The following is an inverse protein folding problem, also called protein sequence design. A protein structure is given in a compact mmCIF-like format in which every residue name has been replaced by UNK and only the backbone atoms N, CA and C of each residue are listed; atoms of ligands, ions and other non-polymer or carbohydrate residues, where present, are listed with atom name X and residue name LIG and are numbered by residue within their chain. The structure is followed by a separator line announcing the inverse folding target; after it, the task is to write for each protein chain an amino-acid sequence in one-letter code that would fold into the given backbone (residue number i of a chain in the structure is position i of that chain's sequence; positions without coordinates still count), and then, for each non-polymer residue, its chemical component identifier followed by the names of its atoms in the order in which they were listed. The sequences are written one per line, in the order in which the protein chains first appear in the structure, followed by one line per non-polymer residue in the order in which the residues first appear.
data_IF_475377881487
#
_entry.id   IF_475377881487
#
_cell.length_a   1.000
_cell.length_b   1.000
_cell.length_c   1.000
_cell.angle_alpha   90.00
_cell.angle_beta   90.00
_cell.angle_gamma   90.00
#
_symmetry.space_group_name_H-M   'P 1'
#
loop_
_entity.id
_entity.type
_entity.pdbx_description
1 polymer ?
#
# COMPACT_ATOMS: atom_id res chain seq x y z
N UNK A 1 -2.25 22.55 0.11
CA UNK A 1 -2.40 21.09 0.03
C UNK A 1 -1.86 20.03 1.15
N UNK A 2 -1.36 20.27 2.02
CA UNK A 2 -1.27 19.64 3.74
C UNK A 2 -2.67 18.90 4.24
N UNK A 3 -3.76 19.60 3.78
CA UNK A 3 -5.16 19.28 4.00
C UNK A 3 -5.37 18.30 3.28
N UNK A 4 -4.98 18.08 1.87
CA UNK A 4 -5.56 16.57 0.74
C UNK A 4 -4.52 15.53 1.41
N UNK A 5 -3.54 15.60 1.59
CA UNK A 5 -2.24 14.61 2.69
C UNK A 5 -3.38 13.86 3.66
N UNK A 6 -3.47 15.05 4.60
CA UNK A 6 -4.54 14.69 5.93
C UNK A 6 -5.92 13.84 5.62
N UNK A 7 -6.09 14.26 4.85
CA UNK A 7 -7.81 13.39 4.52
C UNK A 7 -7.23 12.03 3.89
N UNK A 8 -6.26 12.38 2.96
CA UNK A 8 -6.28 10.62 2.19
C UNK A 8 -5.55 9.90 3.12
N UNK A 9 -4.72 10.40 4.40
CA UNK A 9 -3.86 9.33 5.11
C UNK A 9 -5.14 8.84 5.62
N UNK A 10 -6.39 9.67 6.45
CA UNK A 10 -7.20 9.61 7.06
C UNK A 10 -7.83 8.62 6.84
N UNK A 11 -8.27 8.67 5.16
CA UNK A 11 -9.30 7.59 4.56
C UNK A 11 -8.43 6.13 4.80
N UNK A 12 -7.13 5.84 4.36
CA UNK A 12 -6.48 4.60 4.22
C UNK A 12 -6.20 4.10 5.55
N UNK A 13 -5.89 5.25 6.57
CA UNK A 13 -5.76 4.89 7.70
C UNK A 13 -6.90 4.30 8.79
N UNK A 14 -7.89 5.07 8.61
CA UNK A 14 -8.81 4.82 9.59
C UNK A 14 -9.61 3.08 9.27
N UNK A 15 -9.67 2.95 7.51
CA UNK A 15 -10.23 2.14 6.82
C UNK A 15 -9.18 0.48 7.69
N UNK A 16 -7.77 0.64 7.19
CA UNK A 16 -7.07 -0.78 7.49
C UNK A 16 -7.01 -1.16 8.74
N UNK A 17 -7.26 0.67 9.99
CA UNK A 17 -7.11 0.08 11.25
C UNK A 17 -8.93 -0.31 11.96
N UNK A 18 -9.64 0.28 11.37
CA UNK A 18 -10.75 -0.49 11.52
C UNK A 18 -10.64 -1.91 11.60
N UNK A 19 -10.43 -2.48 10.51
CA UNK A 19 -10.71 -3.84 9.85
C UNK A 19 -9.58 -4.61 10.77
N UNK A 20 -8.09 -4.64 11.04
CA UNK A 20 -7.44 -5.08 11.85
C UNK A 20 -7.90 -4.81 13.60
N UNK A 21 -8.66 -3.84 13.91
CA UNK A 21 -9.59 -4.19 14.73
C UNK A 21 -10.56 -4.70 15.07
N UNK A 22 -11.52 -4.86 13.87
CA UNK A 22 -12.60 -5.70 14.33
C UNK A 22 -11.89 -7.28 13.58
N UNK A 23 -10.82 -7.33 13.26
CA UNK A 23 -10.29 -8.87 13.20
C UNK A 23 -9.36 -9.20 14.29
N UNK A 24 -9.40 -8.53 15.08
CA UNK A 24 -8.18 -8.65 16.53
C UNK A 24 -6.71 -9.17 15.50
N UNK A 25 -6.28 -8.45 14.43
CA UNK A 25 -5.03 -8.96 14.04
C UNK A 25 -4.91 -8.28 12.79
N UNK A 26 -3.98 -8.46 12.16
CA UNK A 26 -3.07 -7.49 10.71
C UNK A 26 -3.47 -8.87 9.95
N UNK A 27 -4.45 -8.49 8.45
CA UNK A 27 -4.41 -9.63 7.30
C UNK A 27 -3.38 -9.78 6.86
N UNK A 28 -3.39 -10.56 5.79
CA UNK A 28 -1.91 -11.08 4.98
C UNK A 28 -1.70 -9.84 3.88
N UNK A 29 -2.69 -9.00 3.76
CA UNK A 29 -2.40 -7.82 2.93
C UNK A 29 -3.86 -6.67 3.43
N UNK A 30 -3.31 -5.68 3.00
CA UNK A 30 -4.47 -4.41 2.90
C UNK A 30 -5.58 -4.93 1.75
N UNK A 31 -5.58 -5.54 0.18
CA UNK A 31 -6.10 -6.46 0.18
C UNK A 31 -7.17 -7.51 0.29
N UNK A 32 -6.43 -8.45 1.21
CA UNK A 32 -7.20 -9.34 1.91
C UNK A 32 -8.57 -8.93 2.72
N UNK A 33 -8.20 -7.45 3.33
CA UNK A 33 -9.66 -6.83 3.69
C UNK A 33 -10.96 -6.95 2.90
N UNK A 34 -10.82 -6.63 2.12
CA UNK A 34 -12.02 -7.00 1.15
C UNK A 34 -12.96 -8.77 1.50
N UNK A 35 -12.29 -9.00 1.64
CA UNK A 35 -12.68 -10.80 2.39
C UNK A 35 -13.53 -10.50 4.03
N UNK A 36 -13.10 -9.82 4.47
CA UNK A 36 -12.92 -9.90 5.77
C UNK A 36 -14.19 -8.52 6.52
N UNK A 37 -14.69 -7.65 5.63
CA UNK A 37 -15.54 -6.60 5.72
C UNK A 37 -16.76 -7.52 5.10
N UNK A 38 -17.80 -6.82 5.62
CA UNK A 38 -19.11 -6.75 5.14
C UNK A 38 -19.40 -6.09 3.91
N UNK A 39 -19.74 -5.06 4.42
CA UNK A 39 -19.43 -3.66 3.39
C UNK A 39 -18.64 -3.28 2.41
N UNK A 40 -18.51 -4.56 1.00
CA UNK A 40 -17.16 -4.68 0.12
C UNK A 40 -16.76 -3.14 -0.66
N UNK A 41 -18.36 -2.68 -0.66
CA UNK A 41 -17.67 -0.86 -1.07
C UNK A 41 -16.80 -0.54 -0.56
N UNK A 42 -16.27 -0.50 0.63
CA UNK A 42 -15.38 0.27 1.57
C UNK A 42 -13.92 -0.25 1.21
N UNK A 43 -13.90 -1.40 0.49
CA UNK A 43 -12.51 -1.46 -0.17
C UNK A 43 -12.06 -0.81 -1.07
N UNK A 44 -12.92 -1.06 -2.23
CA UNK A 44 -13.06 -0.25 -3.39
C UNK A 44 -13.21 1.57 -3.28
N UNK A 45 -14.01 1.91 -2.48
CA UNK A 45 -13.98 3.26 -2.00
C UNK A 45 -12.62 4.13 -1.68
N UNK A 46 -12.07 3.35 -0.53
CA UNK A 46 -10.54 3.19 -0.14
C UNK A 46 -9.34 3.35 -0.92
N UNK A 47 -9.49 2.67 -2.20
CA UNK A 47 -8.49 2.20 -2.93
C UNK A 47 -8.42 3.35 -3.90
N UNK A 48 -9.86 3.59 -4.67
CA UNK A 48 -9.75 4.91 -5.13
C UNK A 48 -9.74 6.57 -4.79
N UNK A 49 -10.19 6.65 -3.29
CA UNK A 49 -10.19 8.17 -3.30
C UNK A 49 -9.24 8.34 -2.27
N UNK A 50 -8.53 7.53 -1.73
CA UNK A 50 -7.08 7.90 -0.90
C UNK A 50 -6.33 8.40 -1.80
N UNK A 51 -5.81 7.34 -3.14
CA UNK A 51 -4.79 8.20 -4.06
C UNK A 51 -5.23 9.06 -4.91
N UNK A 52 -6.38 9.15 -5.52
CA UNK A 52 -7.24 10.55 -5.97
C UNK A 52 -7.29 11.97 -4.88
N UNK A 53 -7.09 11.94 -4.06
CA UNK A 53 -7.54 13.15 -2.93
C UNK A 53 -5.71 13.11 -2.81
N UNK A 54 -4.75 12.28 -2.45
CA UNK A 54 -3.35 12.70 -3.04
C UNK A 54 -2.63 13.08 -3.82
N UNK A 55 -3.49 12.54 -5.47
CA UNK A 55 -2.93 13.32 -6.31
C UNK A 55 -2.64 14.86 -6.54
N UNK A 56 -3.24 15.80 -6.56
CA UNK A 56 -2.60 17.27 -6.18
C UNK A 56 -1.45 17.72 -5.68
N UNK A 57 -1.39 16.72 -4.49
CA UNK A 57 -0.45 17.39 -4.16
C UNK A 57 0.90 16.38 -4.09
N UNK A 58 1.03 15.43 -4.61
CA UNK A 58 1.99 14.31 -5.05
C UNK A 58 2.67 15.18 -6.84
N UNK A 59 1.33 15.59 -7.44
CA UNK A 59 1.94 16.51 -8.72
C UNK A 59 2.47 18.00 -8.38
N UNK A 60 2.52 18.49 -7.48
CA UNK A 60 2.78 19.65 -6.49
C UNK A 60 4.44 19.47 -6.15
N UNK A 61 4.50 18.53 -5.68
CA UNK A 61 6.05 18.28 -5.34
C UNK A 61 6.75 17.41 -5.85
N UNK A 62 6.09 16.81 -7.48
CA UNK A 62 7.11 16.44 -7.78
C UNK A 62 8.17 16.95 -8.77
N UNK A 63 9.48 16.39 -8.83
CA UNK A 63 10.21 16.99 -10.20
C UNK A 63 9.61 16.85 -11.74
N UNK A 64 9.93 17.98 -12.18
CA UNK A 64 10.07 17.55 -13.52
C UNK A 64 10.15 16.49 -14.81
N UNK A 65 9.33 15.69 -14.90
CA UNK A 65 9.22 14.92 -15.75
C UNK A 65 9.15 13.46 -14.60
N UNK A 66 8.55 13.39 -13.89
CA UNK A 66 8.50 12.23 -12.83
C UNK A 66 6.96 12.06 -12.29
N UNK A 67 6.26 13.37 -12.87
CA UNK A 67 4.88 12.91 -12.28
C UNK A 67 3.83 11.85 -12.96
N UNK A 68 4.41 11.35 -14.56
CA UNK A 68 4.01 10.13 -14.89
C UNK A 68 3.83 8.77 -14.11
N UNK A 69 5.01 8.75 -13.36
CA UNK A 69 5.09 7.93 -12.20
C UNK A 69 3.54 7.50 -11.56
N UNK A 70 3.74 8.48 -10.90
CA UNK A 70 2.46 9.28 -9.80
C UNK A 70 0.89 8.92 -10.76
N UNK A 71 0.82 8.73 -11.83
CA UNK A 71 -0.31 8.62 -13.09
C UNK A 71 -0.64 7.00 -12.73
N UNK A 72 0.32 6.45 -13.50
CA UNK A 72 1.07 4.81 -13.11
C UNK A 72 0.72 4.01 -12.09
N UNK A 73 1.16 4.85 -10.92
CA UNK A 73 0.75 4.68 -9.35
C UNK A 73 -0.80 4.35 -9.18
N UNK A 74 -1.49 5.51 -9.62
CA UNK A 74 -2.95 5.87 -9.32
C UNK A 74 -4.00 4.80 -10.34
N UNK A 75 -3.16 4.78 -11.43
CA UNK A 75 -4.00 3.46 -12.40
C UNK A 75 -4.10 2.32 -11.43
N UNK A 76 -2.58 1.79 -11.31
CA UNK A 76 -2.43 0.49 -10.75
C UNK A 76 -3.39 0.33 -9.21
N UNK A 77 -3.75 1.72 -8.36
CA UNK A 77 -4.84 1.66 -7.51
C UNK A 77 -6.09 1.64 -7.94
N UNK A 78 -6.70 2.00 -9.08
CA UNK A 78 -7.75 1.89 -9.44
C UNK A 78 -7.95 0.46 -10.01
N UNK A 79 -7.01 -0.23 -10.64
CA UNK A 79 -7.28 -1.06 -10.96
C UNK A 79 -7.02 -2.24 -9.66
N UNK A 80 -6.70 -2.10 -8.77
CA UNK A 80 -6.85 -3.19 -7.51
C UNK A 80 -8.65 -2.81 -7.05
N UNK A 81 -9.25 -1.74 -7.22
CA UNK A 81 -10.30 -1.24 -6.77
C UNK A 81 -11.26 -2.21 -7.60
N UNK A 82 -10.84 -2.30 -8.55
CA UNK A 82 -12.11 -2.64 -10.13
C UNK A 82 -11.96 -4.38 -9.79
N UNK A 83 -10.70 -4.58 -9.42
CA UNK A 83 -10.45 -6.14 -9.15
C UNK A 83 -10.46 -6.53 -8.43
N UNK A 84 -11.04 -6.56 -6.57
CA UNK A 84 -11.29 -6.62 -5.38
C UNK A 84 -11.27 -7.96 -5.27
N UNK A 85 -12.02 -8.77 -5.87
CA UNK A 85 -12.24 -10.33 -5.33
C UNK A 85 -11.08 -11.16 -6.19
N UNK A 86 -9.76 -10.97 -5.80
CA UNK A 86 -9.08 -11.66 -6.32
C UNK A 86 -8.91 -13.13 -6.28
N UNK A 87 -9.31 -13.68 -5.50
CA UNK A 87 -9.46 -15.20 -5.37
C UNK A 87 -10.25 -15.63 -5.85
N UNK A 88 -11.71 -15.09 -6.42
CA UNK A 88 -12.80 -15.66 -6.97
C UNK A 88 -12.44 -16.28 -8.34
N UNK A 89 -11.61 -15.82 -9.24
CA UNK A 89 -11.11 -16.49 -10.74
C UNK A 89 -9.87 -15.83 -11.33
N UNK A 90 -9.27 -16.38 -12.15
CA UNK A 90 -7.63 -16.20 -12.58
C UNK A 90 -7.21 -14.92 -13.32
N UNK A 91 -8.70 -14.48 -13.96
CA UNK A 91 -9.18 -12.88 -14.72
C UNK A 91 -9.02 -11.63 -13.58
N UNK A 92 -9.92 -11.81 -12.39
CA UNK A 92 -9.57 -10.87 -11.29
C UNK A 92 -8.62 -11.14 -10.51
N UNK A 93 -7.84 -12.23 -10.52
CA UNK A 93 -6.56 -12.51 -9.70
C UNK A 93 -5.70 -11.79 -10.58
N UNK A 94 -5.46 -12.05 -11.72
CA UNK A 94 -4.32 -11.22 -12.44
C UNK A 94 -4.18 -9.94 -12.44
N UNK A 95 -5.45 -8.91 -12.80
CA UNK A 95 -6.54 -7.36 -13.05
C UNK A 95 -5.85 -7.30 -11.63
N UNK A 96 -5.83 -7.83 -10.31
CA UNK A 96 -5.93 -7.52 -8.87
C UNK A 96 -3.84 -7.27 -9.02
N UNK A 97 -3.35 -8.51 -9.23
CA UNK A 97 -1.92 -8.42 -9.05
C UNK A 97 -1.19 -7.26 -10.28
N UNK A 98 -1.83 -7.26 -11.52
CA UNK A 98 -0.94 -6.54 -12.47
C UNK A 98 -1.27 -4.78 -11.38
N UNK A 99 -2.56 -4.42 -11.56
CA UNK A 99 -2.83 -3.29 -10.87
C UNK A 99 -1.45 -2.88 -8.97
N UNK A 100 -1.99 -3.78 -7.99
CA UNK A 100 -0.91 -3.67 -7.15
C UNK A 100 0.41 -3.43 -7.52
N UNK A 101 1.17 -4.65 -8.43
CA UNK A 101 2.52 -4.68 -8.97
C UNK A 101 2.36 -3.16 -9.37
N UNK A 102 1.93 -2.48 -10.37
CA UNK A 102 1.92 -1.10 -10.89
C UNK A 102 1.63 0.26 -9.82
N UNK A 103 0.86 -0.31 -9.07
CA UNK A 103 0.63 0.74 -7.45
C UNK A 103 2.17 0.77 -6.50
N UNK A 104 2.87 -0.51 -5.97
CA UNK A 104 3.97 -0.29 -5.84
C UNK A 104 5.21 0.37 -6.64
N UNK A 105 5.35 -0.43 -7.75
CA UNK A 105 6.37 -0.08 -8.45
C UNK A 105 6.63 1.52 -8.86
N UNK A 106 5.97 1.89 -9.29
CA UNK A 106 5.79 3.20 -10.25
C UNK A 106 5.70 3.99 -8.68
N UNK A 107 4.82 3.72 -7.55
CA UNK A 107 4.63 5.09 -6.47
C UNK A 107 6.75 5.02 -5.86
N UNK A 108 7.18 3.70 -5.72
CA UNK A 108 8.34 3.66 -5.22
C UNK A 108 9.33 3.68 -6.13
N UNK A 109 9.49 3.89 -7.17
CA UNK A 109 10.30 4.50 -8.18
C UNK A 109 9.95 6.30 -8.34
N UNK A 110 8.80 6.57 -7.96
CA UNK A 110 8.66 7.97 -8.03
C UNK A 110 9.13 8.99 -6.75
N UNK A 111 9.13 7.95 -5.47
CA UNK A 111 9.72 8.26 -4.56
C UNK A 111 11.48 8.29 -4.39
N UNK A 112 11.82 7.09 -5.29
CA UNK A 112 13.19 7.14 -5.35
C UNK A 112 13.69 8.62 -6.75
N UNK A 113 13.48 8.95 -7.53
CA UNK A 113 13.66 9.85 -8.22
C UNK A 113 12.98 11.58 -7.38
N UNK A 114 11.85 11.49 -6.67
CA UNK A 114 11.76 12.76 -5.95
C UNK A 114 12.61 12.84 -4.49
N UNK A 115 12.48 12.16 -3.90
CA UNK A 115 13.31 12.40 -2.46
C UNK A 115 13.38 10.59 -1.81
N UNK A 116 14.83 10.25 -2.00
CA UNK A 116 15.22 8.69 -2.03
C UNK A 116 15.52 8.35 -0.85
N UNK A 117 15.56 9.31 -0.01
CA UNK A 117 16.05 8.73 1.86
C UNK A 117 14.38 8.46 2.26
N UNK A 118 13.53 8.68 1.56
CA UNK A 118 12.25 7.93 2.30
C UNK A 118 12.25 6.76 1.65
N UNK A 119 12.79 5.93 1.29
CA UNK A 119 12.85 4.45 1.01
C UNK A 119 13.28 3.84 2.29
N UNK A 120 14.22 4.58 3.11
CA UNK A 120 14.86 3.82 4.89
C UNK A 120 13.82 3.33 5.49
N UNK A 121 12.71 3.61 4.82
CA UNK A 121 11.09 3.17 5.89
C UNK A 121 11.25 1.07 5.20
N UNK A 122 11.67 1.05 4.01
CA UNK A 122 11.93 -0.52 3.98
C UNK A 122 12.70 -1.27 4.71
N UNK A 123 13.80 -0.40 5.39
CA UNK A 123 15.03 -1.12 6.64
C UNK A 123 13.87 -1.21 7.84
N UNK A 124 13.04 -0.53 8.05
CA UNK A 124 11.74 -1.44 9.15
C UNK A 124 11.23 -2.47 8.49
N UNK A 125 10.42 -2.41 7.62
CA UNK A 125 9.79 -3.92 7.22
C UNK A 125 10.77 -4.93 7.34
N UNK A 126 12.17 -4.41 7.03
CA UNK A 126 13.43 -6.00 6.60
C UNK A 126 13.53 -5.99 7.98
N UNK A 127 13.65 -5.27 8.85
CA UNK A 127 14.08 -5.29 10.24
C UNK A 127 12.86 -6.20 10.99
N UNK A 128 11.78 -5.58 10.80
CA UNK A 128 10.39 -6.41 11.58
C UNK A 128 10.47 -7.73 11.13
N UNK A 129 10.62 -8.79 9.79
CA UNK A 129 10.78 -9.45 8.67
C UNK A 129 12.11 -10.60 9.61
N UNK A 130 13.32 -9.70 9.41
CA UNK A 130 14.05 -10.58 10.12
C UNK A 130 14.02 -10.98 11.73
N UNK A 131 13.55 -10.13 12.28
CA UNK A 131 12.96 -10.47 13.83
C UNK A 131 11.98 -11.39 13.95
N UNK A 132 11.42 -11.44 13.14
CA UNK A 132 9.83 -12.59 13.16
C UNK A 132 10.59 -13.78 12.86
N UNK A 133 11.33 -13.74 11.62
CA UNK A 133 12.30 -14.98 11.20
C UNK A 133 13.14 -15.89 12.65
N UNK A 134 13.84 -14.79 13.25
CA UNK A 134 14.63 -15.21 13.97
C UNK A 134 13.76 -15.63 15.49
N UNK A 135 12.44 -15.69 15.88
CA UNK A 135 11.77 -15.72 17.05
C UNK A 135 11.30 -17.10 16.43
N UNK A 136 10.82 -17.07 15.34
CA UNK A 136 10.49 -18.40 15.19
C UNK A 136 11.04 -19.50 15.24
N UNK A 137 11.06 -20.90 15.89
CA UNK A 137 11.95 -21.88 16.20
C UNK A 137 11.83 -22.88 15.36
N UNK A 138 10.56 -22.93 14.84
CA UNK A 138 10.22 -24.06 13.78
C UNK A 138 9.94 -23.64 12.37
N UNK A 139 10.13 -24.71 11.77
CA UNK A 139 9.14 -24.55 10.18
C UNK A 139 10.59 -23.66 9.13
N UNK A 140 10.34 -23.99 8.15
CA UNK A 140 11.28 -23.18 6.89
C UNK A 140 11.54 -21.75 6.79
N UNK A 141 12.29 -21.41 6.05
CA UNK A 141 12.63 -19.87 6.41
C UNK A 141 11.26 -19.39 5.58
N UNK A 142 10.56 -19.85 4.20
CA UNK A 142 9.58 -19.17 3.99
C UNK A 142 8.25 -19.04 4.50
N UNK A 143 8.13 -20.48 5.32
CA UNK A 143 7.04 -20.68 6.23
C UNK A 143 7.16 -19.56 7.42
N UNK A 144 8.35 -18.82 7.99
CA UNK A 144 8.46 -18.25 9.08
C UNK A 144 8.16 -17.04 8.92
N UNK A 145 8.71 -16.70 7.36
CA UNK A 145 8.23 -15.24 6.81
C UNK A 145 7.32 -15.25 6.28
N UNK A 146 6.19 -16.36 5.81
CA UNK A 146 4.67 -16.10 5.50
C UNK A 146 3.98 -15.75 6.74
N UNK A 147 4.69 -16.12 7.93
CA UNK A 147 3.72 -15.90 9.53
C UNK A 147 3.79 -14.25 9.82
N UNK A 148 5.00 -13.55 9.28
CA UNK A 148 5.04 -12.15 9.22
C UNK A 148 4.44 -11.35 8.92
N UNK A 149 3.20 -12.07 7.80
CA UNK A 149 2.44 -11.27 6.71
C UNK A 149 3.01 -10.00 6.00
N UNK A 150 4.30 -9.98 5.47
CA UNK A 150 5.08 -9.70 4.45
C UNK A 150 4.21 -8.54 3.42
N UNK A 151 3.45 -9.55 2.84
CA UNK A 151 2.88 -8.43 1.88
C UNK A 151 1.74 -7.33 2.22
N UNK A 152 1.31 -7.31 3.58
CA UNK A 152 0.91 -6.39 4.12
C UNK A 152 1.54 -5.23 4.84
N UNK A 153 3.38 -5.53 5.14
CA UNK A 153 3.82 -4.83 5.60
C UNK A 153 4.49 -3.89 4.32
N UNK A 154 4.50 -4.62 3.16
CA UNK A 154 5.25 -4.32 1.87
C UNK A 154 4.27 -3.37 1.62
N UNK A 155 2.93 -3.38 1.50
CA UNK A 155 1.95 -2.24 1.18
C UNK A 155 1.64 -1.08 2.11
N UNK A 156 1.95 -1.48 3.61
CA UNK A 156 1.99 -0.34 4.67
C UNK A 156 3.41 0.60 3.97
N UNK A 157 4.79 -0.11 3.78
CA UNK A 157 5.93 0.45 3.68
C UNK A 157 5.88 1.43 2.44
N UNK A 158 5.21 1.07 1.45
CA UNK A 158 5.14 1.94 0.22
C UNK A 158 4.40 2.97 0.06
N UNK A 159 3.30 2.78 1.27
CA UNK A 159 2.21 4.25 1.39
C UNK A 159 2.89 5.18 2.25
N UNK A 160 3.64 4.44 3.51
CA UNK A 160 4.30 5.50 4.20
C UNK A 160 5.64 5.85 3.65
N UNK A 161 6.31 5.29 2.80
CA UNK A 161 7.23 6.00 2.00
C UNK A 161 6.89 7.04 0.89
N UNK A 162 5.43 7.01 0.55
CA UNK A 162 5.00 7.74 -0.42
C UNK A 162 4.78 9.38 0.28
N UNK A 163 4.11 8.76 1.52
CA UNK A 163 3.59 10.08 2.25
C UNK A 163 4.37 10.79 2.92
N UNK A 164 5.49 10.17 3.40
CA UNK A 164 6.66 11.04 3.59
C UNK A 164 7.37 11.96 2.55
N UNK A 165 7.97 10.88 1.49
CA UNK A 165 8.17 11.90 0.38
C UNK A 165 7.21 13.16 0.04
N UNK A 166 5.99 13.35 0.15
CA UNK A 166 4.89 14.22 -0.30
C UNK A 166 5.36 15.11 1.26
N UNK A 167 4.62 15.11 2.24
CA UNK A 167 4.99 15.99 3.85
C UNK A 167 6.05 16.63 3.63
N UNK A 168 7.39 15.95 3.34
CA UNK A 168 8.53 16.61 3.30
C UNK A 168 8.94 17.70 2.47
N UNK A 169 8.51 17.56 1.20
CA UNK A 169 8.68 18.12 -0.20
C UNK A 169 7.52 19.30 0.06
N UNK A 170 6.65 19.17 0.60
CA UNK A 170 5.08 20.31 0.60
C UNK A 170 6.20 21.70 1.62
#
# INVERSE_FOLDING_TARGET
MIWLIVISILIIAAYTTAVCVKQKGVPYSISATFYAIEHKGWFRFTMWASPMVLMPAILEVSKPGTEFLAYLALAGMIVVGCFPDYKADKFQHRGHIAGAMMAILFSQIWVSLNLWPMLFVWLTYIGYAALNIAKEKEGTFWYKLYQSKPMFWIEISSLVAAYLCVLICI
#
